data_IF_597494789918
#
_entry.id   IF_597494789918
#
_cell.length_a   1.000
_cell.length_b   1.000
_cell.length_c   1.000
_cell.angle_alpha   90.00
_cell.angle_beta   90.00
_cell.angle_gamma   90.00
#
_symmetry.space_group_name_H-M   'P 1'
#
loop_
_entity.id
_entity.type
_entity.pdbx_description
1 polymer ?
#
# COMPACT_ATOMS: atom_id res chain seq x y z
N UNK A 1 -0.76 -2.49 12.89
CA UNK A 1 -1.28 -2.40 11.58
C UNK A 1 -2.80 -3.15 10.96
N UNK A 2 -2.81 -4.39 11.31
CA UNK A 2 -4.27 -4.54 10.70
C UNK A 2 -5.55 -4.41 11.82
N UNK A 3 -5.49 -3.84 13.29
CA UNK A 3 -6.16 -3.29 13.39
C UNK A 3 -6.56 -1.17 12.91
N UNK A 4 -5.65 -0.96 12.41
CA UNK A 4 -5.50 0.25 11.49
C UNK A 4 -6.76 0.07 10.34
N UNK A 5 -6.43 -1.25 9.18
CA UNK A 5 -6.75 -1.70 8.36
C UNK A 5 -7.99 -1.69 8.36
N UNK A 6 -8.81 -2.41 9.42
CA UNK A 6 -9.99 -2.77 10.08
C UNK A 6 -10.58 -2.07 10.32
N UNK A 7 -10.38 -0.96 11.07
CA UNK A 7 -10.70 0.28 11.39
C UNK A 7 -11.49 0.76 10.33
N UNK A 8 -10.48 1.27 9.27
CA UNK A 8 -10.37 2.39 8.28
C UNK A 8 -11.32 1.93 6.99
N UNK A 9 -11.59 0.36 7.28
CA UNK A 9 -12.67 -0.49 6.05
C UNK A 9 -14.15 -0.23 7.21
N UNK A 10 -14.08 -0.62 8.06
CA UNK A 10 -15.08 -0.36 9.13
C UNK A 10 -15.70 0.88 9.02
N UNK A 11 -15.48 2.04 9.20
CA UNK A 11 -15.60 2.80 8.71
C UNK A 11 -16.46 3.44 7.56
N UNK A 12 -16.30 2.81 6.33
CA UNK A 12 -16.73 2.84 4.82
C UNK A 12 -17.90 1.78 4.86
N UNK A 13 -17.96 0.62 5.25
CA UNK A 13 -18.45 -0.36 5.24
C UNK A 13 -19.40 -1.12 6.09
N UNK A 14 -19.51 -0.58 7.68
CA UNK A 14 -19.23 -1.42 8.38
C UNK A 14 -18.79 -2.68 9.24
N UNK A 15 -18.79 -2.76 10.49
CA UNK A 15 -17.62 -3.22 10.94
C UNK A 15 -18.43 -4.80 10.68
N UNK A 16 -19.55 -4.77 10.82
CA UNK A 16 -20.17 -5.95 10.42
C UNK A 16 -19.87 -6.78 8.81
N UNK A 17 -19.56 -5.84 8.08
CA UNK A 17 -19.13 -6.15 6.84
C UNK A 17 -17.62 -6.74 7.10
N UNK A 18 -16.74 -5.97 7.82
CA UNK A 18 -15.62 -6.54 7.90
C UNK A 18 -14.86 -8.10 8.98
N UNK A 19 -14.69 -9.13 7.95
CA UNK A 19 -14.07 -10.14 8.89
C UNK A 19 -12.23 -9.93 9.12
N UNK A 20 -11.78 -10.92 9.52
CA UNK A 20 -10.10 -10.84 9.83
C UNK A 20 -9.82 -12.42 9.38
N UNK A 21 -8.66 -12.84 9.71
CA UNK A 21 -8.77 -14.33 8.94
C UNK A 21 -9.61 -14.86 8.62
N UNK A 22 -9.92 -14.31 7.40
CA UNK A 22 -11.04 -15.20 6.14
C UNK A 22 -10.54 -16.03 5.87
N UNK A 23 -10.44 -17.72 5.63
CA UNK A 23 -10.04 -18.44 5.17
C UNK A 23 -10.34 -18.24 3.84
N UNK A 24 -10.28 -18.42 2.64
CA UNK A 24 -10.74 -18.83 1.06
C UNK A 24 -9.94 -20.01 0.57
N UNK A 25 -10.47 -21.06 0.23
CA UNK A 25 -9.79 -22.56 0.00
C UNK A 25 -8.76 -22.83 0.62
N UNK A 26 -7.11 -22.62 -0.05
CA UNK A 26 -6.17 -22.81 0.79
C UNK A 26 -5.25 -21.49 1.62
N UNK A 27 -5.90 -20.47 1.27
CA UNK A 27 -5.10 -19.17 1.77
C UNK A 27 -6.26 -18.37 2.86
N UNK A 28 -5.86 -18.11 3.93
CA UNK A 28 -5.74 -16.84 5.23
C UNK A 28 -6.06 -15.70 4.85
N UNK A 29 -6.68 -14.52 4.43
CA UNK A 29 -6.20 -13.30 3.96
C UNK A 29 -6.30 -12.56 5.38
N UNK A 30 -5.50 -11.89 5.70
CA UNK A 30 -5.56 -10.85 7.22
C UNK A 30 -6.88 -10.32 7.32
N UNK A 31 -7.70 -9.57 6.29
CA UNK A 31 -9.03 -8.95 6.78
C UNK A 31 -9.39 -8.95 4.94
N UNK A 32 -10.83 -8.99 5.23
CA UNK A 32 -11.92 -9.47 4.01
C UNK A 32 -13.09 -8.12 3.99
N UNK A 33 -13.37 -8.17 3.11
CA UNK A 33 -15.06 -7.14 3.07
C UNK A 33 -16.04 -8.04 2.41
N UNK A 34 -17.18 -8.63 3.14
CA UNK A 34 -18.08 -9.49 2.56
C UNK A 34 -19.37 -8.58 2.33
N UNK A 35 -19.82 -7.20 2.73
CA UNK A 35 -20.72 -6.58 2.34
C UNK A 35 -20.74 -5.15 1.84
N UNK A 36 -21.58 -4.70 1.64
CA UNK A 36 -21.45 -3.21 1.08
C UNK A 36 -20.53 -3.21 -0.12
N UNK A 37 -20.37 -1.55 -0.62
CA UNK A 37 -19.72 -1.34 -1.56
C UNK A 37 -18.09 -1.50 -2.19
N UNK A 38 -17.52 -2.11 -0.89
CA UNK A 38 -16.23 -2.81 -1.05
C UNK A 38 -16.47 -4.41 -1.08
N UNK A 39 -17.21 -5.17 -1.52
CA UNK A 39 -17.51 -6.57 -1.14
C UNK A 39 -16.69 -7.24 -1.80
N UNK A 40 -15.86 -8.35 -1.27
CA UNK A 40 -14.94 -8.94 -2.33
C UNK A 40 -13.59 -8.93 -2.46
N UNK A 41 -13.45 -7.28 -1.76
CA UNK A 41 -12.33 -6.96 -0.82
C UNK A 41 -11.25 -7.60 -0.41
N UNK A 42 -10.31 -8.28 -0.33
CA UNK A 42 -9.24 -8.47 0.89
C UNK A 42 -7.99 -8.18 1.14
N UNK A 43 -7.49 -8.03 1.75
CA UNK A 43 -6.29 -7.22 2.76
C UNK A 43 -5.38 -8.12 2.94
N UNK A 44 -3.98 -7.89 2.94
CA UNK A 44 -2.74 -8.53 3.42
C UNK A 44 -2.00 -7.79 4.08
N UNK A 45 -1.88 -7.39 4.82
CA UNK A 45 -0.39 -6.93 5.58
C UNK A 45 0.94 -7.64 5.50
N UNK A 46 1.64 -6.74 4.05
CA UNK A 46 2.74 -7.61 4.11
C UNK A 46 4.12 -6.86 4.50
N UNK A 47 4.87 -7.51 5.82
CA UNK A 47 5.87 -7.04 6.14
C UNK A 47 7.33 -7.04 5.02
N UNK A 48 7.22 -7.93 4.07
CA UNK A 48 8.29 -7.55 3.04
C UNK A 48 9.62 -8.49 3.66
N UNK A 49 9.76 -8.90 4.82
CA UNK A 49 10.27 -9.68 5.75
C UNK A 49 10.33 -11.43 5.11
N UNK A 50 11.45 -11.95 5.11
CA UNK A 50 11.13 -13.36 5.49
C UNK A 50 12.09 -13.89 4.14
N UNK A 51 11.88 -15.13 3.71
CA UNK A 51 12.80 -16.30 3.12
C UNK A 51 12.55 -15.74 1.27
N UNK A 52 13.16 -15.28 0.77
CA UNK A 52 13.17 -14.80 -0.94
C UNK A 52 12.70 -13.20 -1.06
N UNK A 53 12.98 -13.09 -2.38
CA UNK A 53 12.96 -11.53 -2.93
C UNK A 53 11.47 -11.40 -2.28
N UNK A 54 11.32 -9.51 -2.26
CA UNK A 54 10.58 -9.13 -1.93
C UNK A 54 9.08 -8.68 -3.37
N UNK A 55 9.75 -9.20 -4.58
CA UNK A 55 8.95 -9.41 -5.61
C UNK A 55 8.55 -10.94 -5.47
N UNK A 56 9.29 -12.03 -5.15
CA UNK A 56 8.54 -13.12 -4.89
C UNK A 56 7.42 -13.32 -4.11
N UNK A 57 7.87 -13.07 -2.87
CA UNK A 57 6.83 -12.90 -1.89
C UNK A 57 5.37 -11.54 -2.19
N UNK A 58 5.66 -10.93 -3.24
CA UNK A 58 4.42 -10.67 -3.35
C UNK A 58 3.27 -10.61 -4.61
N UNK A 59 3.63 -11.73 -5.24
CA UNK A 59 3.23 -12.56 -6.54
C UNK A 59 2.95 -13.54 -5.92
N UNK A 60 3.55 -14.40 -5.00
CA UNK A 60 3.16 -15.33 -3.94
C UNK A 60 1.64 -15.03 -3.39
N UNK A 61 1.73 -13.69 -2.87
CA UNK A 61 0.55 -13.28 -2.00
C UNK A 61 -0.81 -13.03 -3.17
N UNK A 62 -0.27 -12.31 -4.33
CA UNK A 62 -1.66 -11.82 -5.03
C UNK A 62 -1.75 -13.19 -6.28
N UNK A 63 -0.98 -14.15 -5.93
CA UNK A 63 -1.43 -15.30 -6.85
C UNK A 63 -1.91 -16.09 -6.16
N UNK A 64 -2.39 -16.09 -4.75
CA UNK A 64 -3.14 -16.11 -3.56
C UNK A 64 -4.55 -16.83 -4.13
N UNK A 65 -5.24 -17.62 -4.54
CA UNK A 65 -6.67 -17.83 -4.72
C UNK A 65 -6.67 -17.05 -5.67
N UNK A 66 -8.26 -17.28 -6.27
CA UNK A 66 -8.99 -16.72 -7.71
C UNK A 66 -9.41 -15.24 -6.77
N UNK A 67 -8.85 -14.44 -6.38
CA UNK A 67 -9.62 -13.08 -5.56
C UNK A 67 -9.47 -11.89 -6.48
N UNK A 68 -10.76 -11.33 -6.85
CA UNK A 68 -11.08 -10.34 -8.02
C UNK A 68 -10.07 -8.87 -7.46
N UNK A 69 -10.37 -8.40 -6.05
CA UNK A 69 -9.97 -7.24 -5.97
C UNK A 69 -8.73 -7.41 -4.48
N UNK A 70 -7.60 -7.22 -4.32
CA UNK A 70 -6.63 -7.06 -3.45
C UNK A 70 -6.04 -5.74 -2.71
N UNK A 71 -5.85 -5.49 -1.42
CA UNK A 71 -5.01 -4.32 -1.00
C UNK A 71 -3.88 -4.93 -0.76
N UNK A 72 -2.65 -4.54 -1.17
CA UNK A 72 -1.68 -5.01 0.26
C UNK A 72 -1.20 -3.49 0.91
N UNK A 73 -1.23 -4.08 1.96
CA UNK A 73 -0.69 -2.72 3.06
C UNK A 73 0.62 -2.99 3.58
N UNK A 74 1.46 -2.52 3.09
CA UNK A 74 2.85 -2.14 3.46
C UNK A 74 3.03 -1.69 4.50
N UNK A 75 3.88 -1.45 5.82
CA UNK A 75 4.03 -1.17 6.81
C UNK A 75 5.04 -0.10 5.84
N UNK A 76 5.04 1.34 6.89
CA UNK A 76 5.94 2.64 6.78
C UNK A 76 7.20 2.14 6.67
N UNK A 77 8.60 1.61 7.49
CA UNK A 77 9.24 1.42 7.84
C UNK A 77 9.49 0.65 6.37
N UNK A 78 8.60 -0.68 5.76
CA UNK A 78 9.43 -1.42 4.89
C UNK A 78 9.20 -0.83 3.32
N UNK A 79 7.58 0.37 3.29
CA UNK A 79 6.82 1.09 2.43
C UNK A 79 8.35 2.00 1.72
N UNK A 80 9.19 2.98 2.74
CA UNK A 80 10.22 3.64 2.47
C UNK A 80 11.46 2.38 1.76
N UNK A 81 12.01 1.59 2.58
CA UNK A 81 12.73 1.31 2.17
C UNK A 81 12.39 0.62 0.62
N UNK A 82 10.80 0.19 0.04
CA UNK A 82 11.41 -0.35 -1.29
C UNK A 82 9.89 0.42 -1.75
N UNK A 83 10.15 2.08 -1.99
CA UNK A 83 9.47 2.97 -2.49
C UNK A 83 10.40 3.02 -4.04
N UNK A 84 11.18 2.71 -4.16
CA UNK A 84 11.62 2.69 -6.42
C UNK A 84 10.93 1.22 -6.56
N UNK A 85 11.07 0.34 -5.66
CA UNK A 85 10.45 -0.76 -6.54
C UNK A 85 8.74 -1.16 -6.28
N UNK A 86 8.58 -0.70 -5.13
CA UNK A 86 6.98 -1.49 -5.19
C UNK A 86 5.79 -0.87 -6.02
N UNK A 87 6.02 0.58 -6.52
CA UNK A 87 4.88 0.65 -7.76
C UNK A 87 4.82 0.02 -9.22
N UNK A 88 6.74 -0.35 -9.53
CA UNK A 88 7.33 -1.20 -10.33
C UNK A 88 6.27 -2.44 -10.21
N UNK A 89 6.19 -3.44 -9.35
CA UNK A 89 5.75 -4.19 -9.12
C UNK A 89 4.74 -4.40 -9.48
N UNK A 90 3.78 -3.57 -8.54
CA UNK A 90 2.50 -3.26 -8.30
C UNK A 90 2.02 -3.12 -10.05
N UNK A 91 2.74 -2.24 -10.63
CA UNK A 91 2.56 -1.81 -12.63
C UNK A 91 2.11 -3.29 -12.77
N UNK A 92 3.14 -4.64 -12.18
CA UNK A 92 2.83 -5.50 -13.18
C UNK A 92 2.12 -6.16 -12.86
N UNK A 93 1.98 -6.69 -11.42
CA UNK A 93 0.61 -7.37 -10.72
C UNK A 93 -0.74 -6.63 -11.21
N UNK A 94 -0.69 -5.47 -11.41
CA UNK A 94 -2.08 -5.15 -12.38
C UNK A 94 -2.22 -5.42 -13.51
N UNK A 95 -1.46 -5.64 -14.33
CA UNK A 95 -2.03 -6.49 -15.62
C UNK A 95 -2.71 -7.83 -15.46
N UNK A 96 -3.01 -8.53 -14.30
CA UNK A 96 -2.97 -9.85 -14.40
C UNK A 96 -4.32 -9.77 -12.91
N UNK A 97 -4.47 -8.99 -12.20
CA UNK A 97 -5.26 -8.90 -11.15
C UNK A 97 -5.93 -7.79 -10.72
N UNK A 98 -6.76 -7.17 -9.94
CA UNK A 98 -6.76 -6.15 -9.68
C UNK A 98 -6.82 -5.95 -8.14
N UNK A 99 -5.05 -5.54 -8.15
CA UNK A 99 -4.58 -4.89 -6.82
C UNK A 99 -3.78 -3.55 -6.53
N UNK A 100 -3.91 -3.50 -5.54
CA UNK A 100 -3.16 -1.83 -5.04
C UNK A 100 -2.80 -2.07 -3.90
N UNK A 101 -1.74 -1.18 -3.78
CA UNK A 101 -0.71 -0.74 -2.47
C UNK A 101 -0.90 -0.22 -2.09
N UNK A 102 -0.85 -0.11 -0.70
CA UNK A 102 -1.18 1.14 0.17
C UNK A 102 0.26 1.24 1.24
N UNK A 103 -0.45 2.17 1.98
CA UNK A 103 1.05 2.20 3.09
C UNK A 103 -0.07 2.85 4.51
N UNK A 104 0.22 3.42 5.38
CA UNK A 104 -0.26 3.68 6.71
C UNK A 104 -0.16 5.29 6.62
N UNK A 105 -0.82 6.47 7.01
CA UNK A 105 -1.44 7.50 6.65
C UNK A 105 -1.39 7.53 8.51
N UNK A 106 0.34 7.71 8.98
CA UNK A 106 -0.43 8.18 10.91
C UNK A 106 -1.36 9.20 11.12
N UNK A 107 -1.29 9.99 10.26
CA UNK A 107 -1.69 11.37 10.87
C UNK A 107 -3.32 11.73 10.80
N UNK A 108 -3.81 11.02 9.37
CA UNK A 108 -5.26 10.91 9.31
C UNK A 108 -6.09 9.43 9.89
N UNK A 109 -5.10 8.48 10.23
CA UNK A 109 -4.61 6.97 10.82
C UNK A 109 -5.66 6.33 9.76
N UNK A 110 -5.27 6.38 8.23
CA UNK A 110 -6.17 5.88 7.07
C UNK A 110 -4.85 5.21 6.46
N UNK A 111 -5.43 4.53 5.46
CA UNK A 111 -4.68 4.01 4.07
C UNK A 111 -4.37 5.20 2.95
N UNK A 112 -2.86 4.91 2.97
CA UNK A 112 -3.02 5.87 1.30
C UNK A 112 -2.06 5.12 0.22
N UNK A 113 -2.17 5.29 -1.08
CA UNK A 113 -1.92 4.30 -2.02
C UNK A 113 -0.70 4.67 -2.72
N UNK A 114 0.38 3.60 -2.23
CA UNK A 114 1.65 4.11 -2.53
C UNK A 114 2.22 4.94 -3.75
N UNK A 115 1.75 4.84 -5.02
CA UNK A 115 1.69 5.79 -6.03
C UNK A 115 1.78 8.02 -5.21
N UNK A 116 0.54 7.60 -4.49
CA UNK A 116 0.07 9.07 -4.17
C UNK A 116 1.39 9.73 -3.02
N UNK A 117 2.02 8.55 -2.25
CA UNK A 117 3.61 9.00 -1.71
C UNK A 117 4.40 9.20 -2.68
N UNK A 118 4.37 7.91 -3.65
CA UNK A 118 5.73 8.24 -4.45
C UNK A 118 5.33 9.73 -5.19
N UNK A 119 4.75 10.17 -5.82
CA UNK A 119 3.67 11.43 -6.37
C UNK A 119 4.41 12.38 -5.47
N UNK A 120 4.32 12.42 -4.40
CA UNK A 120 4.11 13.35 -3.84
C UNK A 120 5.58 13.73 -2.63
N UNK A 121 6.40 12.71 -2.94
CA UNK A 121 7.72 12.23 -2.35
C UNK A 121 8.60 12.90 -3.69
N UNK A 122 8.07 12.42 -4.57
CA UNK A 122 9.14 13.82 -6.56
C UNK A 122 8.47 14.97 -6.25
N UNK A 123 7.28 15.42 -5.78
CA UNK A 123 6.73 16.74 -6.08
C UNK A 123 7.97 17.37 -4.75
N UNK A 124 7.89 16.95 -3.87
CA UNK A 124 8.50 17.80 -2.51
C UNK A 124 10.19 17.85 -2.69
N UNK A 125 10.69 16.81 -3.09
CA UNK A 125 12.24 17.18 -4.30
C UNK A 125 12.62 17.56 -4.88
N UNK A 126 11.44 17.71 -5.74
CA UNK A 126 11.89 19.08 -6.62
C UNK A 126 11.51 20.15 -6.51
N UNK A 127 10.76 20.54 -5.31
CA UNK A 127 10.49 21.84 -4.44
C UNK A 127 11.68 22.32 -3.97
N UNK A 128 11.95 21.65 -3.09
CA UNK A 128 13.50 21.20 -2.62
C UNK A 128 14.66 22.09 -3.59
N UNK A 129 14.72 20.84 -4.25
CA UNK A 129 15.85 21.36 -5.19
C UNK A 129 16.14 22.52 -6.06
N UNK A 130 14.71 22.91 -6.82
CA UNK A 130 14.51 24.43 -7.03
C UNK A 130 14.90 25.81 -5.88
N UNK A 131 14.21 25.57 -4.63
CA UNK A 131 14.28 26.25 -3.48
C UNK A 131 16.08 26.37 -3.25
N UNK A 132 16.72 25.88 -3.03
CA UNK A 132 18.36 25.42 -2.66
C UNK A 132 19.11 25.78 -4.10
N UNK A 133 18.62 25.80 -5.04
CA UNK A 133 19.23 26.63 -6.35
C UNK A 133 18.96 27.82 -6.60
N UNK A 134 17.73 28.41 -5.80
CA UNK A 134 17.53 29.86 -6.20
C UNK A 134 18.09 30.56 -4.92
N UNK A 135 18.18 30.35 -3.33
CA UNK A 135 19.13 30.54 -2.34
C UNK A 135 20.26 30.66 -2.51
N UNK A 136 21.17 29.71 -3.53
CA UNK A 136 22.83 29.64 -4.08
C UNK A 136 23.29 30.55 -4.84
N UNK A 137 21.96 30.75 -5.86
CA UNK A 137 22.27 32.13 -6.97
C UNK A 137 21.77 33.42 -6.40
N UNK A 138 21.26 33.50 -5.00
CA UNK A 138 21.34 35.10 -4.14
C UNK A 138 22.71 34.87 -3.44
N UNK A 139 23.10 34.17 -3.14
CA UNK A 139 24.49 33.62 -2.09
C UNK A 139 25.55 34.15 -2.69
N UNK A 140 25.83 34.21 -4.63
CA UNK A 140 26.75 34.35 -5.37
C UNK A 140 27.02 35.69 -5.90
N UNK A 141 26.04 36.48 -6.19
CA UNK A 141 25.49 37.63 -6.59
C UNK A 141 25.48 39.14 -5.74
N UNK A 142 26.33 38.92 -4.61
CA UNK A 142 27.08 39.62 -3.71
C UNK A 142 28.58 39.75 -4.02
#
# INVERSE_FOLDING_TARGET
>A
MKAFVVRHLAERVGLDCVETEKGEGAAVFDVAVTCGGLQGLVVEVETLYGTGTVVHKLVETVERVGVRKMWIVVPNPHAVIYLPLLPRIRRELRKRRDVEFYTLDVTSRGLVRLTDVATMLVKKWKETTEGAKEANKSLTAD
#
